data_IF_960532136328
#
_entry.id   IF_960532136328
#
_cell.length_a   1.000
_cell.length_b   1.000
_cell.length_c   1.000
_cell.angle_alpha   90.00
_cell.angle_beta   90.00
_cell.angle_gamma   90.00
#
_symmetry.space_group_name_H-M   'P 1'
#
loop_
_entity.id
_entity.type
_entity.pdbx_description
1 polymer ?
#
# COMPACT_ATOMS: atom_id res chain seq x y z
N UNK A 1 -46.23 -31.79 38.66
CA UNK A 1 -47.10 -32.42 36.99
C UNK A 1 -46.54 -30.71 36.20
N UNK A 2 -46.03 -29.81 36.18
CA UNK A 2 -45.91 -28.52 35.25
C UNK A 2 -44.92 -28.22 34.85
N UNK A 3 -43.24 -29.12 35.75
CA UNK A 3 -42.24 -29.14 35.07
C UNK A 3 -41.94 -30.50 33.38
N UNK A 4 -43.15 -31.39 34.38
CA UNK A 4 -43.17 -32.32 32.99
C UNK A 4 -43.29 -31.67 31.48
N UNK A 5 -44.63 -30.63 31.48
CA UNK A 5 -44.83 -30.36 30.27
C UNK A 5 -44.33 -28.81 29.61
N UNK A 6 -43.32 -28.33 30.03
CA UNK A 6 -42.64 -27.37 30.43
C UNK A 6 -41.28 -27.91 29.09
N UNK A 7 -40.66 -29.08 29.30
CA UNK A 7 -39.61 -29.34 28.42
C UNK A 7 -40.14 -29.58 27.49
N UNK A 8 -41.15 -30.26 26.58
CA UNK A 8 -41.43 -30.59 25.84
C UNK A 8 -41.53 -29.05 24.70
N UNK A 9 -42.69 -28.20 25.56
CA UNK A 9 -42.69 -26.93 25.05
C UNK A 9 -41.35 -26.21 24.76
N UNK A 10 -40.50 -26.56 25.35
CA UNK A 10 -39.33 -25.69 25.35
C UNK A 10 -38.67 -26.27 23.83
N UNK A 11 -38.43 -28.25 23.60
CA UNK A 11 -37.75 -28.42 22.59
C UNK A 11 -38.86 -28.22 21.57
N UNK A 12 -40.17 -28.20 21.36
CA UNK A 12 -40.68 -27.68 20.32
C UNK A 12 -40.08 -26.39 20.14
N UNK A 13 -40.27 -25.34 20.74
CA UNK A 13 -39.71 -23.84 20.60
C UNK A 13 -38.31 -23.82 19.84
N UNK A 14 -37.92 -24.25 20.20
CA UNK A 14 -36.22 -24.76 20.34
C UNK A 14 -36.13 -25.48 18.84
N UNK A 15 -36.76 -25.97 18.08
CA UNK A 15 -36.86 -27.14 16.78
C UNK A 15 -37.21 -25.78 16.00
N UNK A 16 -38.42 -25.02 15.94
CA UNK A 16 -39.03 -24.29 15.13
C UNK A 16 -38.30 -22.74 15.05
N UNK A 17 -37.37 -22.39 16.25
CA UNK A 17 -36.26 -21.50 15.90
C UNK A 17 -35.12 -22.13 15.30
N UNK A 18 -34.87 -22.99 15.70
CA UNK A 18 -33.51 -23.54 14.44
C UNK A 18 -34.14 -23.71 13.22
N UNK A 19 -35.32 -24.27 13.07
CA UNK A 19 -35.79 -24.30 11.27
C UNK A 19 -35.82 -22.99 10.86
N UNK A 20 -36.54 -22.20 11.76
CA UNK A 20 -36.68 -20.74 11.29
C UNK A 20 -35.07 -19.75 10.71
N UNK A 21 -34.77 -20.18 11.88
CA UNK A 21 -32.76 -19.58 11.66
C UNK A 21 -32.18 -20.37 10.45
N UNK A 22 -32.45 -21.81 9.98
CA UNK A 22 -32.06 -22.54 9.32
C UNK A 22 -32.44 -21.87 8.15
N UNK A 23 -33.56 -21.64 7.46
CA UNK A 23 -34.52 -21.81 6.71
C UNK A 23 -34.85 -20.06 6.19
N UNK A 24 -33.94 -19.13 6.70
CA UNK A 24 -33.75 -17.59 6.73
C UNK A 24 -33.10 -17.32 5.49
N UNK A 25 -33.67 -16.87 4.43
CA UNK A 25 -33.32 -16.65 3.83
C UNK A 25 -32.25 -14.93 3.34
N UNK A 26 -31.13 -15.18 2.40
CA UNK A 26 -30.31 -14.07 2.44
C UNK A 26 -30.97 -12.96 1.69
N UNK A 27 -30.77 -11.38 2.25
CA UNK A 27 -31.27 -10.68 1.60
C UNK A 27 -30.88 -10.61 0.47
N UNK A 28 -31.18 -9.62 -0.72
CA UNK A 28 -30.55 -9.84 -1.89
C UNK A 28 -29.59 -8.49 -1.35
N UNK A 29 -28.46 -8.65 -2.76
CA UNK A 29 -27.14 -7.64 -2.53
C UNK A 29 -27.73 -6.02 -3.03
N UNK A 30 -27.34 -5.13 -2.48
CA UNK A 30 -27.40 -4.01 -2.71
C UNK A 30 -27.42 -3.58 -4.03
N UNK A 31 -27.72 -3.45 -4.82
CA UNK A 31 -27.59 -3.02 -6.52
C UNK A 31 -27.06 -4.61 -6.89
N UNK A 32 -27.45 -5.53 -6.64
CA UNK A 32 -26.56 -7.30 -7.00
C UNK A 32 -24.92 -7.23 -6.63
N UNK A 33 -24.50 -5.75 -5.82
CA UNK A 33 -23.01 -6.15 -5.70
C UNK A 33 -22.90 -6.04 -3.92
N UNK A 34 -23.71 -5.36 -3.14
CA UNK A 34 -22.81 -5.28 -1.81
C UNK A 34 -23.90 -6.08 -0.62
N UNK A 35 -22.96 -7.06 -0.32
CA UNK A 35 -23.88 -7.90 0.26
C UNK A 35 -23.99 -7.56 2.17
N UNK A 36 -25.10 -7.90 2.27
CA UNK A 36 -25.86 -7.41 3.67
C UNK A 36 -25.60 -8.71 4.19
N UNK A 37 -25.98 -8.02 5.90
CA UNK A 37 -25.73 -8.80 7.01
C UNK A 37 -26.69 -9.95 7.12
N UNK A 38 -26.50 -11.03 7.07
CA UNK A 38 -26.95 -12.38 7.24
C UNK A 38 -27.09 -12.81 8.30
N UNK A 39 -27.58 -13.81 8.45
CA UNK A 39 -27.93 -14.67 9.76
C UNK A 39 -26.38 -15.53 10.83
N UNK A 40 -25.50 -15.24 10.23
CA UNK A 40 -24.15 -15.65 10.35
C UNK A 40 -23.25 -14.73 10.59
N UNK A 41 -23.87 -13.52 10.72
CA UNK A 41 -23.14 -11.80 10.39
C UNK A 41 -22.44 -11.92 11.57
N UNK A 42 -23.41 -11.94 12.86
CA UNK A 42 -22.64 -11.79 14.34
C UNK A 42 -21.76 -12.51 14.73
N UNK A 43 -21.69 -13.88 14.78
CA UNK A 43 -20.53 -15.40 14.54
C UNK A 43 -19.34 -15.26 13.94
N UNK A 44 -19.83 -14.28 12.48
CA UNK A 44 -18.67 -14.29 11.34
C UNK A 44 -17.67 -13.21 12.12
N UNK A 45 -18.60 -12.10 12.21
CA UNK A 45 -17.79 -10.52 13.01
C UNK A 45 -17.05 -10.86 14.15
N UNK A 46 -17.61 -11.51 15.17
CA UNK A 46 -16.57 -11.81 16.83
C UNK A 46 -15.77 -12.84 15.99
N UNK A 47 -15.75 -13.86 15.32
CA UNK A 47 -14.63 -14.75 14.75
C UNK A 47 -13.67 -13.64 14.26
N UNK A 48 -13.71 -12.45 12.90
CA UNK A 48 -12.90 -12.24 12.45
C UNK A 48 -12.30 -11.13 13.18
N UNK A 49 -12.90 -10.10 14.09
CA UNK A 49 -12.33 -9.25 14.75
C UNK A 49 -11.55 -9.71 15.95
N UNK A 50 -12.04 -10.84 16.44
CA UNK A 50 -11.03 -11.77 17.77
C UNK A 50 -9.91 -11.95 16.58
N UNK A 51 -9.71 -12.68 15.91
CA UNK A 51 -8.51 -13.11 14.56
C UNK A 51 -7.82 -12.35 14.49
N UNK A 52 -7.96 -10.85 14.09
CA UNK A 52 -7.75 -9.31 13.58
C UNK A 52 -6.95 -8.89 14.69
N UNK A 53 -7.56 -8.72 16.18
CA UNK A 53 -6.77 -8.51 17.11
C UNK A 53 -6.08 -9.05 17.36
N UNK A 54 -5.54 -10.63 17.23
CA UNK A 54 -5.05 -11.61 17.85
C UNK A 54 -3.70 -11.42 16.78
N UNK A 55 -4.08 -11.49 15.71
CA UNK A 55 -3.10 -10.77 14.24
C UNK A 55 -2.18 -9.26 14.99
N UNK A 56 -3.14 -8.56 15.23
CA UNK A 56 -2.14 -7.63 15.70
C UNK A 56 -1.04 -7.38 17.26
N UNK A 57 -1.91 -8.05 17.79
CA UNK A 57 -1.36 -8.41 19.05
C UNK A 57 -0.22 -9.20 19.07
N UNK A 58 -0.19 -10.38 17.85
CA UNK A 58 1.00 -10.76 17.56
C UNK A 58 1.98 -10.47 17.09
N UNK A 59 1.59 -9.40 16.03
CA UNK A 59 2.66 -8.92 15.56
C UNK A 59 3.03 -7.77 16.22
N UNK A 60 2.55 -7.23 17.00
CA UNK A 60 3.01 -6.41 18.08
C UNK A 60 3.92 -6.55 19.35
N UNK A 61 3.79 -8.05 19.63
CA UNK A 61 4.71 -8.63 19.94
C UNK A 61 5.82 -9.21 19.89
N UNK A 62 5.76 -9.73 17.93
CA UNK A 62 7.01 -9.82 17.50
C UNK A 62 7.76 -9.00 17.23
N UNK A 63 7.30 -7.38 17.27
CA UNK A 63 8.11 -6.43 17.22
C UNK A 63 8.76 -6.17 18.00
N UNK A 64 8.46 -6.49 19.46
CA UNK A 64 8.93 -6.04 20.79
C UNK A 64 10.14 -7.24 21.05
N UNK A 65 10.23 -8.27 20.74
CA UNK A 65 10.79 -9.18 20.36
C UNK A 65 12.23 -9.30 19.25
N UNK A 66 11.90 -8.53 18.10
CA UNK A 66 12.63 -8.59 16.55
C UNK A 66 13.89 -8.15 17.23
N UNK A 67 14.82 -8.80 16.69
CA UNK A 67 16.70 -8.79 16.89
C UNK A 67 16.74 -7.59 15.56
N UNK A 68 17.05 -6.50 15.74
CA UNK A 68 18.11 -5.49 16.12
C UNK A 68 19.17 -5.77 14.93
N UNK A 69 19.13 -5.36 13.80
CA UNK A 69 20.75 -5.36 12.85
C UNK A 69 21.25 -3.50 12.50
N UNK A 70 22.13 -3.87 12.34
CA UNK A 70 22.68 -2.65 12.10
C UNK A 70 23.12 -1.71 12.81
N UNK A 71 23.83 -0.31 12.28
CA UNK A 71 23.90 0.74 12.89
C UNK A 71 23.54 1.49 11.62
N UNK A 72 22.38 2.58 11.69
CA UNK A 72 22.33 3.78 11.16
C UNK A 72 23.12 4.92 11.21
N UNK A 73 23.60 5.62 10.07
CA UNK A 73 24.31 6.88 9.84
C UNK A 73 24.49 7.92 10.91
N UNK A 74 22.92 7.73 12.11
CA UNK A 74 23.41 8.60 12.67
C UNK A 74 23.77 8.25 14.53
N UNK A 75 23.47 6.93 13.95
CA UNK A 75 24.61 5.96 15.54
C UNK A 75 23.17 5.75 16.20
N UNK A 76 22.15 5.77 15.74
CA UNK A 76 21.07 5.15 16.22
C UNK A 76 20.37 4.02 15.70
N UNK A 77 20.84 2.41 16.77
CA UNK A 77 20.28 1.28 15.62
C UNK A 77 18.73 0.91 16.02
N UNK A 78 18.30 0.64 14.82
CA UNK A 78 17.06 0.09 15.05
C UNK A 78 16.34 0.09 13.55
N UNK A 79 16.87 -1.11 13.23
CA UNK A 79 15.98 -1.64 11.49
C UNK A 79 16.16 -3.00 11.70
N UNK A 80 14.24 -3.13 11.87
CA UNK A 80 14.39 -4.63 11.79
C UNK A 80 14.73 -5.68 10.56
N UNK A 81 14.55 -6.87 10.43
CA UNK A 81 14.58 -7.84 9.30
C UNK A 81 13.37 -7.85 8.59
N UNK A 82 11.98 -7.65 9.77
CA UNK A 82 11.25 -7.76 9.05
C UNK A 82 10.81 -6.28 8.15
N UNK A 83 11.50 -5.13 8.53
CA UNK A 83 11.75 -3.57 7.32
C UNK A 83 12.70 -4.07 6.40
N UNK A 84 13.49 -5.01 6.24
CA UNK A 84 14.75 -5.11 5.12
C UNK A 84 13.85 -5.57 4.22
N UNK A 85 13.23 -7.12 4.53
CA UNK A 85 12.31 -8.06 4.13
C UNK A 85 11.00 -7.42 3.25
N UNK A 86 10.62 -6.27 3.89
CA UNK A 86 9.47 -5.64 2.92
C UNK A 86 10.04 -4.56 2.03
N UNK A 87 11.04 -3.92 2.07
CA UNK A 87 11.70 -2.84 1.54
C UNK A 87 12.92 -3.30 0.43
N UNK A 88 12.89 -4.55 0.36
CA UNK A 88 13.79 -5.21 -0.88
C UNK A 88 12.69 -5.46 -2.21
N UNK A 89 13.63 -5.52 -3.31
CA UNK A 89 12.58 -6.15 -4.31
C UNK A 89 11.88 -7.32 -4.36
N UNK A 90 10.68 -7.17 -4.63
CA UNK A 90 9.79 -9.11 -4.32
C UNK A 90 10.05 -9.17 -6.03
N UNK A 91 10.34 -10.55 -5.90
CA UNK A 91 9.90 -11.56 -7.23
C UNK A 91 8.33 -11.18 -7.51
N UNK A 92 8.02 -10.74 -9.19
CA UNK A 92 6.87 -10.78 -9.27
C UNK A 92 6.18 -12.16 -9.88
N UNK A 93 6.75 -13.15 -10.48
CA UNK A 93 6.55 -14.32 -10.67
C UNK A 93 6.18 -14.41 -12.13
N UNK A 94 4.68 -15.58 -12.43
CA UNK A 94 4.31 -15.68 -13.84
C UNK A 94 2.72 -15.15 -13.49
N UNK A 95 2.56 -14.58 -12.62
CA UNK A 95 0.92 -13.41 -13.06
C UNK A 95 1.20 -12.66 -13.41
N UNK A 96 0.66 -11.89 -14.90
CA UNK A 96 0.48 -11.05 -15.75
C UNK A 96 0.07 -9.76 -14.72
N UNK A 97 -0.64 -9.80 -13.61
CA UNK A 97 -1.02 -8.39 -13.42
C UNK A 97 0.20 -8.22 -11.72
N UNK A 98 1.07 -8.81 -11.65
CA UNK A 98 1.78 -8.79 -10.44
C UNK A 98 2.67 -7.23 -10.57
N UNK A 99 3.05 -6.78 -9.60
CA UNK A 99 3.50 -5.48 -9.19
C UNK A 99 4.23 -5.68 -7.74
N UNK A 100 5.48 -4.92 -8.03
CA UNK A 100 6.54 -4.06 -7.14
C UNK A 100 6.71 -2.48 -7.41
N UNK A 101 5.99 -1.79 -6.37
CA UNK A 101 5.93 -0.46 -6.93
C UNK A 101 6.19 0.31 -6.06
N UNK A 102 7.22 1.22 -6.11
CA UNK A 102 7.25 2.58 -4.92
C UNK A 102 6.94 3.99 -5.32
N UNK A 103 6.55 4.69 -4.84
CA UNK A 103 5.67 5.99 -4.88
C UNK A 103 5.87 7.57 -3.99
N UNK A 104 5.91 8.38 -4.45
CA UNK A 104 6.07 9.47 -3.69
C UNK A 104 5.21 10.30 -3.99
N UNK A 105 4.76 11.09 -3.15
CA UNK A 105 3.81 12.06 -3.27
C UNK A 105 4.10 13.59 -2.02
N UNK A 106 4.82 14.51 -2.61
CA UNK A 106 5.19 15.60 -1.57
C UNK A 106 4.86 16.90 -1.97
N UNK A 107 3.83 18.13 -1.02
CA UNK A 107 3.93 19.17 -1.80
C UNK A 107 4.17 20.17 -0.51
N UNK A 108 4.38 21.25 -0.95
CA UNK A 108 4.80 22.58 0.24
C UNK A 108 3.98 23.29 0.26
N UNK A 109 3.73 24.86 1.39
CA UNK A 109 2.74 25.22 0.94
C UNK A 109 2.81 26.63 0.28
N UNK A 110 4.23 26.57 -0.69
CA UNK A 110 4.56 27.42 -1.79
C UNK A 110 4.03 27.12 -3.25
N UNK A 111 3.65 25.95 -2.94
CA UNK A 111 3.35 25.42 -4.07
C UNK A 111 4.11 24.53 -5.17
N UNK A 112 5.28 24.66 -4.26
CA UNK A 112 6.06 23.26 -5.10
C UNK A 112 6.00 21.92 -4.51
N UNK A 113 5.72 20.64 -5.43
CA UNK A 113 5.26 19.69 -5.70
C UNK A 113 6.31 18.83 -6.40
N UNK A 114 6.45 17.04 -6.02
CA UNK A 114 6.78 16.27 -6.57
C UNK A 114 5.87 14.91 -6.39
N UNK A 115 5.15 14.48 -7.78
CA UNK A 115 4.60 12.98 -7.50
C UNK A 115 5.65 12.02 -8.33
N UNK A 116 5.92 11.04 -8.05
CA UNK A 116 6.85 9.90 -8.52
C UNK A 116 6.38 8.48 -8.66
N UNK A 117 6.28 7.77 -9.27
CA UNK A 117 6.11 6.41 -9.28
C UNK A 117 7.06 5.81 -10.31
N UNK A 118 7.34 4.55 -9.52
CA UNK A 118 8.11 3.51 -10.11
C UNK A 118 7.24 1.91 -9.78
N UNK A 119 6.43 1.60 -10.95
CA UNK A 119 6.00 0.44 -11.03
C UNK A 119 6.75 -0.79 -11.89
N UNK A 120 6.84 -2.03 -10.92
CA UNK A 120 7.68 -2.86 -11.55
C UNK A 120 6.15 -4.17 -12.10
N UNK A 121 6.37 -4.48 -13.41
CA UNK A 121 5.67 -5.12 -14.05
C UNK A 121 6.34 -6.57 -14.67
N UNK A 122 5.46 -7.52 -14.97
CA UNK A 122 6.09 -8.98 -15.55
C UNK A 122 6.61 -8.34 -17.40
N UNK A 123 7.32 -9.47 -17.81
CA UNK A 123 7.79 -8.96 -19.26
C UNK A 123 8.76 -8.01 -19.37
N UNK A 124 9.45 -7.44 -18.39
CA UNK A 124 10.59 -6.23 -18.23
C UNK A 124 9.53 -4.82 -18.71
N UNK A 125 8.53 -4.77 -17.84
CA UNK A 125 7.84 -3.39 -18.31
C UNK A 125 8.06 -2.95 -17.20
N UNK A 126 7.84 -1.36 -16.90
CA UNK A 126 7.81 -0.64 -15.70
C UNK A 126 6.55 0.41 -16.04
N UNK A 127 5.61 0.90 -15.39
CA UNK A 127 4.99 1.71 -15.13
C UNK A 127 5.55 3.34 -14.23
N UNK A 128 6.12 3.88 -15.07
CA UNK A 128 6.96 5.34 -14.27
C UNK A 128 6.63 6.83 -14.98
N UNK A 129 6.58 7.51 -14.24
CA UNK A 129 6.56 8.87 -14.29
C UNK A 129 6.72 10.12 -13.48
N UNK A 130 7.10 10.61 -13.52
CA UNK A 130 7.39 11.90 -12.62
C UNK A 130 6.34 13.22 -13.18
N UNK A 131 5.90 13.89 -11.96
CA UNK A 131 5.64 15.69 -12.05
C UNK A 131 6.43 16.18 -11.20
N UNK A 132 6.64 17.32 -11.48
CA UNK A 132 7.84 18.29 -11.00
C UNK A 132 6.78 19.70 -10.61
N UNK A 133 6.54 20.45 -10.00
CA UNK A 133 6.22 22.26 -10.05
C UNK A 133 7.70 22.57 -9.10
N UNK A 134 8.39 23.91 -9.37
CA UNK A 134 9.26 24.43 -8.81
C UNK A 134 8.54 25.78 -9.02
N UNK A 135 8.95 26.39 -8.15
CA UNK A 135 8.98 28.14 -7.81
C UNK A 135 9.29 28.60 -8.88
N UNK A 136 8.20 29.21 -10.14
CA UNK A 136 8.81 29.89 -10.95
C UNK A 136 8.65 29.65 -12.32
N UNK A 137 8.00 28.15 -12.09
CA UNK A 137 8.12 27.01 -13.37
C UNK A 137 6.56 26.60 -13.52
N UNK A 138 6.34 26.01 -14.65
CA UNK A 138 5.19 25.65 -14.73
C UNK A 138 5.44 24.08 -14.45
N UNK A 139 4.20 23.56 -14.76
CA UNK A 139 4.34 21.89 -14.15
C UNK A 139 5.15 21.02 -15.02
N UNK A 140 6.02 20.64 -14.71
CA UNK A 140 6.90 19.53 -15.46
C UNK A 140 6.44 18.14 -15.58
N UNK A 141 6.62 17.90 -16.90
CA UNK A 141 6.47 16.36 -16.49
C UNK A 141 7.13 15.03 -17.35
N UNK A 142 7.57 13.82 -17.08
CA UNK A 142 8.60 13.32 -17.93
C UNK A 142 7.77 12.79 -19.36
N UNK A 143 9.09 12.75 -19.92
CA UNK A 143 9.08 12.54 -21.34
C UNK A 143 7.87 11.40 -22.25
N UNK A 144 7.71 10.86 -21.10
CA UNK A 144 6.50 9.50 -21.17
C UNK A 144 5.17 9.47 -21.40
N UNK A 145 4.85 10.62 -20.66
CA UNK A 145 3.34 10.62 -20.16
C UNK A 145 2.86 11.41 -21.42
N UNK A 146 1.31 11.05 -21.63
CA UNK A 146 0.60 10.42 -20.36
C UNK A 146 1.10 8.54 -20.45
N UNK A 147 1.73 8.28 -21.56
CA UNK A 147 1.89 6.44 -21.75
C UNK A 147 3.23 6.37 -20.63
N UNK A 148 2.83 5.70 -19.22
CA UNK A 148 3.78 5.58 -18.17
C UNK A 148 4.66 4.26 -18.76
N UNK A 149 3.85 3.59 -19.70
CA UNK A 149 4.75 2.08 -19.64
C UNK A 149 6.09 2.19 -20.56
N UNK A 150 7.29 1.94 -19.62
CA UNK A 150 8.54 1.98 -20.19
C UNK A 150 9.25 0.61 -20.12
N UNK A 151 9.94 -0.54 -21.04
CA UNK A 151 10.30 -1.05 -21.68
C UNK A 151 11.96 -0.87 -21.17
N UNK A 152 12.17 -2.17 -20.03
CA UNK A 152 13.52 -2.02 -19.91
C UNK A 152 14.55 -3.56 -20.67
N UNK A 153 15.36 -2.82 -20.52
CA UNK A 153 16.37 -3.71 -21.19
C UNK A 153 17.36 -4.44 -20.61
N UNK A 154 17.51 -4.14 -19.08
CA UNK A 154 17.99 -4.90 -17.98
C UNK A 154 17.49 -5.42 -16.82
N UNK A 155 17.74 -6.58 -16.41
CA UNK A 155 16.78 -6.46 -14.69
C UNK A 155 18.26 -5.61 -13.80
N UNK A 156 17.40 -4.67 -12.98
CA UNK A 156 18.00 -3.90 -12.23
C UNK A 156 17.91 -4.45 -10.71
N UNK A 157 19.18 -4.81 -10.30
CA UNK A 157 19.92 -4.74 -8.94
C UNK A 157 19.25 -3.68 -8.03
N UNK A 158 18.94 -4.04 -7.12
CA UNK A 158 19.03 -3.32 -5.87
C UNK A 158 17.99 -1.81 -6.24
N UNK A 159 17.98 -1.31 -7.28
CA UNK A 159 17.12 0.43 -7.55
C UNK A 159 15.80 0.06 -8.42
N UNK A 160 14.62 0.93 -7.99
CA UNK A 160 13.78 0.94 -8.88
C UNK A 160 13.86 2.17 -9.94
N UNK A 161 13.94 2.05 -10.80
CA UNK A 161 15.10 2.29 -12.02
C UNK A 161 14.23 2.41 -13.77
N UNK A 162 13.35 3.61 -14.02
CA UNK A 162 13.28 3.60 -15.14
C UNK A 162 13.22 5.09 -15.90
N UNK A 163 13.57 4.74 -17.26
CA UNK A 163 13.81 6.16 -18.13
C UNK A 163 15.04 6.42 -17.16
N UNK A 164 14.67 7.92 -17.08
CA UNK A 164 15.84 8.86 -16.04
C UNK A 164 15.32 8.93 -14.63
N UNK A 165 14.47 8.14 -14.28
CA UNK A 165 14.17 8.20 -12.73
C UNK A 165 15.03 7.32 -12.16
N UNK A 166 15.66 7.34 -10.73
CA UNK A 166 15.81 6.63 -10.01
C UNK A 166 15.12 6.42 -8.51
N UNK A 167 14.95 5.63 -7.97
CA UNK A 167 14.35 5.52 -6.77
C UNK A 167 15.35 4.52 -6.08
N UNK A 168 15.81 4.46 -4.60
CA UNK A 168 17.13 3.96 -4.18
C UNK A 168 16.82 3.70 -2.08
N UNK A 169 16.63 2.22 -2.08
CA UNK A 169 16.67 2.27 -0.56
C UNK A 169 17.61 2.88 0.16
N UNK A 170 17.84 3.56 0.88
CA UNK A 170 19.32 3.63 1.39
C UNK A 170 19.11 3.41 2.61
N UNK A 171 17.83 3.46 3.44
CA UNK A 171 17.74 2.67 4.96
C UNK A 171 16.70 2.16 5.11
N UNK A 172 15.95 1.14 5.49
CA UNK A 172 15.17 0.49 5.19
C UNK A 172 13.74 0.89 6.30
N UNK A 173 12.96 1.50 5.84
CA UNK A 173 11.57 2.39 6.90
C UNK A 173 12.31 3.93 6.36
N UNK A 174 13.17 4.12 6.55
CA UNK A 174 14.14 5.44 7.36
C UNK A 174 14.24 6.35 6.12
N UNK A 175 14.93 5.79 4.71
CA UNK A 175 15.82 7.07 4.23
C UNK A 175 15.67 5.91 2.73
N UNK A 176 15.49 7.50 1.61
CA UNK A 176 15.42 6.55 0.04
C UNK A 176 15.92 7.97 -0.59
N UNK A 177 16.75 7.45 -1.59
CA UNK A 177 17.38 8.36 -2.56
C UNK A 177 16.20 8.55 -3.90
N UNK A 178 15.65 9.51 -4.16
CA UNK A 178 14.92 9.73 -5.34
C UNK A 178 15.73 10.73 -6.37
N UNK A 179 16.39 10.40 -7.57
CA UNK A 179 17.08 11.08 -8.33
C UNK A 179 16.22 11.15 -9.63
N UNK A 180 17.09 11.96 -10.81
CA UNK A 180 16.34 12.19 -12.41
C UNK A 180 17.25 12.95 -12.89
N UNK A 181 17.87 12.60 -13.91
CA UNK A 181 18.79 13.06 -14.64
C UNK A 181 18.59 12.89 -16.33
N UNK A 182 17.65 14.21 -16.74
CA UNK A 182 16.92 14.19 -18.06
C UNK A 182 16.28 14.99 -18.30
N UNK A 183 15.69 15.43 -19.39
CA UNK A 183 14.72 16.38 -20.32
C UNK A 183 13.18 15.84 -19.83
N UNK A 184 12.30 16.79 -19.24
CA UNK A 184 11.15 16.75 -18.92
C UNK A 184 10.35 18.39 -19.68
N UNK A 185 9.31 17.76 -19.88
CA UNK A 185 8.41 18.40 -20.37
C UNK A 185 7.49 19.70 -19.74
N UNK A 186 7.24 21.07 -20.58
CA UNK A 186 6.23 21.95 -19.81
C UNK A 186 4.87 20.62 -20.32
N UNK A 187 3.77 21.00 -18.79
CA UNK A 187 2.35 20.35 -19.22
C UNK A 187 1.85 21.16 -19.82
N UNK A 188 1.66 22.92 -20.30
CA UNK A 188 1.05 23.64 -20.90
C UNK A 188 1.67 24.14 -22.23
N UNK A 189 3.11 23.49 -22.44
CA UNK A 189 3.18 23.11 -23.55
C UNK A 189 4.68 22.61 -23.72
N UNK A 190 3.84 21.32 -24.41
CA UNK A 190 4.78 19.99 -24.30
C UNK A 190 5.61 19.77 -25.52
N UNK A 191 5.77 20.58 -26.63
CA UNK A 191 6.98 20.57 -27.41
C UNK A 191 8.42 21.19 -26.46
N UNK A 192 8.44 22.10 -25.72
CA UNK A 192 9.04 22.92 -25.02
C UNK A 192 9.91 21.85 -23.82
N UNK A 193 10.99 21.34 -24.12
CA UNK A 193 11.54 20.11 -22.96
C UNK A 193 12.47 21.02 -22.13
N UNK A 194 13.08 20.68 -21.25
CA UNK A 194 13.60 21.67 -20.45
C UNK A 194 14.68 20.13 -19.63
N UNK A 195 15.99 20.61 -19.29
CA UNK A 195 17.23 19.97 -18.61
C UNK A 195 16.54 20.01 -16.86
N UNK A 196 16.50 18.89 -16.52
CA UNK A 196 16.24 18.63 -14.74
C UNK A 196 17.23 17.54 -14.39
N UNK A 197 17.55 18.14 -13.58
CA UNK A 197 18.72 17.00 -12.50
C UNK A 197 18.00 17.75 -11.31
N UNK A 198 17.83 16.01 -10.64
CA UNK A 198 17.35 15.77 -9.21
C UNK A 198 18.33 14.72 -8.68
N UNK A 199 18.63 15.29 -7.40
CA UNK A 199 18.98 14.48 -6.38
C UNK A 199 18.60 15.05 -4.80
N UNK A 200 17.30 13.99 -4.22
CA UNK A 200 16.54 14.58 -3.39
C UNK A 200 16.73 13.14 -2.07
N UNK A 201 16.53 13.37 -0.87
CA UNK A 201 16.64 12.45 0.28
C UNK A 201 15.21 12.65 0.40
N UNK A 202 14.38 11.47 0.57
CA UNK A 202 13.09 11.82 1.38
C UNK A 202 13.59 10.82 2.74
N UNK A 203 13.50 10.98 3.55
CA UNK A 203 13.27 11.01 5.08
C UNK A 203 12.41 10.67 6.20
N UNK A 204 11.89 9.40 6.50
CA UNK A 204 10.55 9.48 7.17
C UNK A 204 10.53 9.79 8.73
N UNK A 205 9.70 10.70 9.01
CA UNK A 205 9.39 11.33 9.85
C UNK A 205 8.44 10.30 10.87
N UNK A 206 7.39 9.60 10.58
CA UNK A 206 6.83 8.67 11.37
C UNK A 206 6.84 7.06 10.78
N UNK A 207 6.13 6.14 11.53
CA UNK A 207 6.19 4.85 11.67
C UNK A 207 5.47 4.54 10.39
N UNK A 208 5.50 3.67 9.30
CA UNK A 208 5.14 3.33 8.40
C UNK A 208 3.88 2.68 9.39
N UNK A 209 2.35 2.89 8.41
CA UNK A 209 0.94 2.49 8.32
C UNK A 209 1.08 1.08 7.52
N UNK A 210 0.85 0.07 8.32
CA UNK A 210 0.66 -1.14 7.77
C UNK A 210 -0.79 -1.67 7.07
N UNK A 211 -1.09 -1.91 5.84
CA UNK A 211 -2.59 -1.79 5.99
C UNK A 211 -3.16 -3.58 6.32
N UNK A 212 -1.88 -4.42 6.17
CA UNK A 212 -2.44 -5.83 6.60
C UNK A 212 -2.06 -6.07 8.31
N UNK A 213 -2.00 -4.96 8.80
CA UNK A 213 -1.61 -4.94 10.33
C UNK A 213 -2.81 -3.93 11.13
N UNK A 214 -2.39 -2.57 10.41
CA UNK A 214 -3.10 -1.57 11.07
C UNK A 214 -4.54 -1.20 10.79
N UNK A 215 -4.71 -1.46 10.20
CA UNK A 215 -6.29 -1.06 9.58
C UNK A 215 -7.39 -1.43 10.77
N UNK A 216 -8.83 -0.75 11.15
CA UNK A 216 -9.86 -1.15 11.95
C UNK A 216 -9.69 -2.32 12.35
N UNK A 217 -9.83 -3.38 12.70
CA UNK A 217 -10.51 -4.70 13.17
C UNK A 217 -11.82 -4.57 13.14
N UNK A 218 -12.52 -3.51 13.46
CA UNK A 218 -13.97 -3.24 13.88
C UNK A 218 -14.30 -3.04 12.49
N UNK A 219 -13.75 -2.62 11.50
CA UNK A 219 -14.17 -2.29 10.21
C UNK A 219 -14.08 -3.34 9.32
N UNK A 220 -12.84 -3.96 9.33
CA UNK A 220 -12.62 -4.99 8.23
C UNK A 220 -13.48 -6.13 9.09
N UNK A 221 -13.63 -6.55 9.97
CA UNK A 221 -14.53 -7.82 10.80
C UNK A 221 -15.94 -7.69 10.09
N UNK A 222 -16.50 -6.12 10.30
CA UNK A 222 -18.01 -5.82 9.86
C UNK A 222 -17.97 -6.36 7.91
N UNK A 223 -17.49 -5.44 7.39
CA UNK A 223 -17.22 -5.63 5.85
C UNK A 223 -16.77 -7.14 5.72
N UNK A 224 -16.22 -8.24 5.87
CA UNK A 224 -15.81 -9.06 5.96
C UNK A 224 -17.11 -10.45 6.61
N UNK A 225 -17.87 -9.88 7.83
CA UNK A 225 -18.67 -10.31 7.88
C UNK A 225 -20.58 -10.36 7.25
N UNK A 226 -20.14 -9.67 6.33
CA UNK A 226 -21.67 -9.45 5.61
C UNK A 226 -21.40 -10.05 4.29
N UNK A 227 -19.78 -10.75 3.71
CA UNK A 227 -19.58 -12.28 2.76
C UNK A 227 -20.08 -12.98 3.15
N UNK A 228 -20.23 -13.79 1.84
CA UNK A 228 -20.89 -15.33 2.12
C UNK A 228 -19.58 -16.06 2.25
N UNK A 229 -19.63 -16.51 2.84
CA UNK A 229 -17.90 -17.12 3.61
C UNK A 229 -17.88 -18.86 2.86
N UNK A 230 -17.00 -19.06 2.13
CA UNK A 230 -16.55 -20.12 1.26
C UNK A 230 -15.40 -20.76 1.17
N UNK A 231 -14.82 -21.60 1.06
CA UNK A 231 -12.89 -21.82 0.80
C UNK A 231 -13.36 -21.04 -0.69
N UNK A 232 -13.89 -20.64 -1.51
CA UNK A 232 -13.57 -19.90 -3.00
C UNK A 232 -13.68 -18.75 -2.32
N UNK A 233 -14.29 -18.14 -1.52
CA UNK A 233 -14.48 -16.34 -1.45
C UNK A 233 -12.33 -16.32 -0.57
N UNK A 234 -12.23 -16.89 0.69
CA UNK A 234 -10.74 -17.18 1.03
C UNK A 234 -9.70 -17.68 -0.05
N UNK A 235 -9.84 -18.16 -0.86
CA UNK A 235 -9.01 -18.50 -2.02
C UNK A 235 -8.53 -17.17 -2.79
N UNK A 236 -9.98 -16.46 -3.36
CA UNK A 236 -10.06 -15.39 -3.99
C UNK A 236 -9.32 -14.17 -3.18
N UNK A 237 -9.66 -13.85 -2.06
CA UNK A 237 -8.41 -13.26 -0.55
C UNK A 237 -7.39 -13.39 -0.94
N UNK A 238 -6.94 -14.49 -0.65
CA UNK A 238 -5.06 -15.15 -0.72
C UNK A 238 -4.83 -14.87 -1.68
N UNK A 239 -5.37 -15.30 -3.43
CA UNK A 239 -5.03 -14.66 -4.63
C UNK A 239 -4.62 -13.41 -4.94
N UNK A 240 -5.70 -12.51 -4.77
CA UNK A 240 -5.29 -11.09 -4.48
C UNK A 240 -4.66 -10.25 -3.26
N UNK A 241 -4.14 -10.64 -2.39
CA UNK A 241 -3.62 -10.23 -1.61
C UNK A 241 -2.44 -9.50 -2.36
N UNK A 242 -2.53 -8.36 -2.10
CA UNK A 242 -1.02 -7.33 -1.70
C UNK A 242 -0.82 -7.05 -0.46
N UNK A 243 0.62 -6.83 -0.06
CA UNK A 243 1.05 -5.95 0.55
C UNK A 243 1.56 -4.13 0.29
N UNK A 244 1.03 -3.52 0.95
CA UNK A 244 0.84 -2.03 1.32
C UNK A 244 0.91 -1.51 2.39
N UNK A 245 1.94 -0.35 2.42
CA UNK A 245 2.05 0.78 3.69
C UNK A 245 2.51 1.83 3.00
N UNK A 246 1.99 2.52 3.91
CA UNK A 246 2.50 4.29 3.80
C UNK A 246 3.22 4.68 4.57
N UNK A 247 3.62 5.71 4.14
CA UNK A 247 5.19 6.16 5.44
C UNK A 247 5.01 7.82 5.17
N UNK A 248 4.99 8.73 6.44
CA UNK A 248 5.03 10.31 5.99
C UNK A 248 6.29 10.48 6.51
N UNK A 249 6.97 11.31 5.61
CA UNK A 249 7.73 11.81 6.02
C UNK A 249 8.68 13.28 5.37
N UNK A 250 9.95 13.34 4.83
CA UNK A 250 10.21 14.73 4.24
C UNK A 250 11.02 14.21 2.94
N UNK A 251 10.87 15.08 2.21
CA UNK A 251 11.61 15.00 0.85
C UNK A 251 12.75 16.33 0.84
N UNK A 252 14.38 16.31 0.74
CA UNK A 252 14.92 17.28 0.72
C UNK A 252 16.26 16.85 -0.01
N UNK A 253 16.70 18.23 -0.44
CA UNK A 253 17.62 18.62 -1.44
C UNK A 253 17.21 19.50 -2.89
N UNK A 254 18.21 18.96 -3.50
CA UNK A 254 17.75 19.59 -5.09
C UNK A 254 17.62 19.49 -5.99
N UNK A 255 16.57 20.56 -7.07
CA UNK A 255 15.73 20.23 -8.21
C UNK A 255 16.77 21.35 -9.15
N UNK A 256 17.42 20.74 -10.05
CA UNK A 256 17.91 21.82 -11.18
C UNK A 256 17.48 21.89 -12.15
N UNK A 257 17.02 23.04 -12.97
CA UNK A 257 15.41 23.27 -13.53
C UNK A 257 16.53 24.39 -14.84
N UNK A 258 17.82 23.49 -15.97
CA UNK A 258 17.68 24.87 -16.83
C UNK A 258 19.37 25.20 -16.28
N UNK A 259 19.98 24.68 -14.92
CA UNK A 259 21.02 25.20 -14.31
C UNK A 259 20.61 26.37 -13.26
N UNK A 260 19.03 26.64 -13.05
CA UNK A 260 18.75 27.07 -12.25
C UNK A 260 18.37 26.12 -11.13
N UNK A 261 19.15 26.20 -9.69
CA UNK A 261 18.71 25.60 -8.02
C UNK A 261 17.68 25.95 -7.44
N UNK A 262 17.04 24.93 -7.45
CA UNK A 262 15.42 25.00 -6.41
C UNK A 262 15.64 24.21 -5.27
N UNK A 263 16.41 24.92 -3.81
CA UNK A 263 16.31 23.75 -2.93
C UNK A 263 14.99 23.57 -2.13
N UNK A 264 14.70 22.13 -2.21
CA UNK A 264 13.58 21.35 -1.84
C UNK A 264 13.33 21.09 -0.51
N UNK A 265 12.56 21.44 0.52
CA UNK A 265 12.02 21.13 1.91
C UNK A 265 10.73 21.06 1.81
N UNK A 266 10.10 19.47 1.77
CA UNK A 266 8.66 19.71 1.49
C UNK A 266 8.07 18.00 2.89
N UNK A 267 6.98 18.67 2.94
CA UNK A 267 6.27 16.87 3.28
C UNK A 267 6.24 16.24 2.52
N UNK A 268 6.64 14.71 2.66
CA UNK A 268 6.08 14.04 1.62
C UNK A 268 5.85 12.90 2.38
N UNK A 269 4.65 11.77 1.18
CA UNK A 269 4.26 10.80 1.43
C UNK A 269 4.55 9.48 0.95
N UNK A 270 5.72 8.40 1.12
CA UNK A 270 6.07 7.56 -0.13
C UNK A 270 5.01 6.03 1.12
N UNK A 271 4.55 5.15 -0.73
CA UNK A 271 4.14 3.87 -0.26
C UNK A 271 5.11 3.34 -0.80
N UNK A 272 4.82 2.04 -0.63
CA UNK A 272 5.37 1.06 -1.21
C UNK A 272 4.37 -0.23 -1.56
N UNK A 273 4.68 -0.71 -2.72
CA UNK A 273 3.29 -1.69 -2.91
C UNK A 273 3.49 -3.04 -3.37
N UNK A 274 3.13 -4.17 -3.30
CA UNK A 274 3.81 -5.48 -4.06
C UNK A 274 2.67 -6.38 -3.75
N UNK A 275 2.78 -7.48 -4.94
CA UNK A 275 1.97 -8.26 -4.67
C UNK A 275 1.17 -9.42 -6.64
N UNK A 276 0.70 -10.21 -6.36
CA UNK A 276 0.14 -10.72 -7.42
C UNK A 276 -1.17 -10.29 -7.49
#
# INVERSE_FOLDING_TARGET
>A
MAMLAIVPIMIATCIVLLFRFINQKYNPPIFGIYTRRNKYFWFKFVFMYVFLRAKQLYVHLKGLLAVELGNSYDGTKHIHEDDVALEQKHSLGDYSQSVDAVYFNGTAKDGVALVCGVARRPQFYCDAFMYVKVNGEDLLLSPELPDTRIKQTTLQEGHYKAGSICLTNLIPMRNWKVSYNGDMKYKNNPEKSVKVEMDLTWSAHWQAFKYDTDMSPLSMAKDMAREKWSADYFNVLKKFHQTHYEQMGFLTGKIVVDGKDHLINMPCVRDHSFGK
#
